data_IF_347808265617
#
_entry.id   IF_347808265617
#
_cell.length_a   1.000
_cell.length_b   1.000
_cell.length_c   1.000
_cell.angle_alpha   90.00
_cell.angle_beta   90.00
_cell.angle_gamma   90.00
#
_symmetry.space_group_name_H-M   'P 1'
#
loop_
_entity.id
_entity.type
_entity.pdbx_description
1 polymer ?
#
# COMPACT_ATOMS: atom_id res chain seq x y z
N UNK A 1 5.66 32.13 -27.32
CA UNK A 1 5.99 30.94 -27.75
C UNK A 1 5.79 30.13 -26.35
N UNK A 2 4.05 29.45 -26.46
CA UNK A 2 3.56 28.28 -25.25
C UNK A 2 3.71 27.07 -26.06
N UNK A 3 4.77 26.66 -25.28
CA UNK A 3 5.32 25.06 -25.74
C UNK A 3 4.85 24.07 -25.20
N UNK A 4 3.12 23.92 -24.60
CA UNK A 4 2.73 23.17 -23.99
C UNK A 4 1.28 23.57 -24.20
N UNK A 5 0.87 22.36 -25.84
CA UNK A 5 -0.47 21.91 -26.28
C UNK A 5 -1.12 21.52 -25.28
N UNK A 6 -1.12 21.27 -24.34
CA UNK A 6 -2.60 20.54 -23.64
C UNK A 6 -2.89 20.61 -22.34
N UNK A 7 -3.76 21.26 -21.26
CA UNK A 7 -4.45 21.47 -20.54
C UNK A 7 -4.36 20.87 -19.38
N UNK A 8 -2.94 20.23 -19.26
CA UNK A 8 -2.52 19.47 -18.43
C UNK A 8 -3.22 19.66 -16.72
N UNK A 9 -4.19 19.23 -16.04
CA UNK A 9 -4.30 19.59 -14.91
C UNK A 9 -2.82 19.40 -14.27
N UNK A 10 -1.83 20.35 -13.65
CA UNK A 10 -0.35 19.89 -13.00
C UNK A 10 -0.62 19.04 -11.52
N UNK A 11 0.29 18.05 -11.61
CA UNK A 11 -0.26 17.66 -10.47
C UNK A 11 0.34 18.01 -9.02
N UNK A 12 -0.23 18.44 -8.16
CA UNK A 12 0.36 18.46 -6.57
C UNK A 12 0.45 17.87 -6.02
N UNK A 13 1.33 18.14 -5.05
CA UNK A 13 1.95 17.60 -3.78
C UNK A 13 0.74 17.36 -2.99
N UNK A 14 0.39 16.12 -2.42
CA UNK A 14 -0.84 16.28 -1.68
C UNK A 14 -0.33 15.46 -0.02
N UNK A 15 -0.68 16.52 0.54
CA UNK A 15 0.14 15.68 2.30
C UNK A 15 -0.73 14.40 2.35
N UNK A 16 -0.81 13.83 3.88
CA UNK A 16 -1.56 12.49 3.89
C UNK A 16 -2.73 12.58 3.88
N UNK A 17 -3.60 13.45 4.12
CA UNK A 17 -4.94 13.39 3.99
C UNK A 17 -5.70 13.76 3.08
N UNK A 18 -4.81 14.49 2.42
CA UNK A 18 -5.46 14.97 0.97
C UNK A 18 -5.26 13.70 0.18
N UNK A 19 -4.30 13.31 0.49
CA UNK A 19 -4.00 11.82 -0.70
C UNK A 19 -5.00 10.91 -0.11
N UNK A 20 -5.07 10.26 1.17
CA UNK A 20 -6.01 9.36 1.53
C UNK A 20 -7.27 10.08 1.09
N UNK A 21 -7.85 10.90 1.76
CA UNK A 21 -8.95 11.94 1.22
C UNK A 21 -9.83 11.37 -0.45
N UNK A 22 -8.68 11.77 -1.39
CA UNK A 22 -9.17 11.25 -2.89
C UNK A 22 -8.75 10.31 -3.10
N UNK A 23 -7.91 9.35 -2.50
CA UNK A 23 -7.63 8.14 -2.95
C UNK A 23 -9.51 7.29 -2.66
N UNK A 24 -9.46 7.13 -1.37
CA UNK A 24 -10.86 6.88 -0.63
C UNK A 24 -12.19 7.33 -1.71
N UNK A 25 -11.93 8.42 -2.19
CA UNK A 25 -13.02 9.05 -3.30
C UNK A 25 -12.85 8.21 -4.67
N UNK A 26 -11.76 8.19 -5.09
CA UNK A 26 -11.18 7.42 -6.29
C UNK A 26 -11.66 5.54 -6.09
N UNK A 27 -11.55 4.91 -4.78
CA UNK A 27 -11.80 3.93 -5.18
C UNK A 27 -13.22 3.62 -4.57
N UNK A 28 -13.84 4.51 -4.01
CA UNK A 28 -15.36 4.69 -3.97
C UNK A 28 -16.06 4.73 -5.24
N UNK A 29 -15.29 5.27 -6.25
CA UNK A 29 -15.89 5.45 -7.72
C UNK A 29 -15.98 4.56 -8.52
N UNK A 30 -14.82 3.48 -8.31
CA UNK A 30 -14.25 2.27 -8.87
C UNK A 30 -14.97 1.26 -9.70
N UNK A 31 -15.07 1.18 -11.04
CA UNK A 31 -15.80 0.18 -11.59
C UNK A 31 -15.44 -0.70 -12.44
N UNK A 32 -14.14 -0.96 -12.37
CA UNK A 32 -13.40 -1.88 -13.42
C UNK A 32 -12.08 -2.46 -12.49
N UNK A 33 -11.23 -2.01 -12.11
CA UNK A 33 -9.80 -2.86 -11.26
C UNK A 33 -9.26 -1.40 -10.51
N UNK A 34 -8.76 -2.13 -9.47
CA UNK A 34 -7.87 -1.59 -8.48
C UNK A 34 -6.65 -2.23 -8.34
N UNK A 35 -5.48 -1.49 -8.42
CA UNK A 35 -4.26 -2.10 -8.07
C UNK A 35 -3.62 -1.50 -6.60
N UNK A 36 -3.21 -2.32 -6.64
CA UNK A 36 -2.12 -1.68 -4.99
C UNK A 36 -0.58 -2.38 -5.02
N UNK A 37 -0.03 -1.57 -5.08
CA UNK A 37 1.86 -1.89 -4.96
C UNK A 37 2.38 -1.56 -4.04
N UNK A 38 2.27 -1.96 -2.70
CA UNK A 38 2.66 -1.44 -1.22
C UNK A 38 3.86 -2.04 -0.55
N UNK A 39 5.27 -1.62 -0.83
CA UNK A 39 6.37 -2.46 0.11
C UNK A 39 5.69 -2.62 1.18
N UNK A 40 4.90 -1.72 2.29
CA UNK A 40 4.51 -2.49 4.08
C UNK A 40 3.13 -2.34 3.93
N UNK A 41 2.37 -3.47 4.23
CA UNK A 41 0.74 -3.70 4.02
C UNK A 41 0.83 -4.15 5.70
N UNK A 42 -0.71 -3.80 6.15
CA UNK A 42 -1.48 -4.11 7.67
C UNK A 42 -2.40 -4.11 7.57
N UNK A 43 -3.11 -5.17 8.32
CA UNK A 43 -4.79 -5.20 8.53
C UNK A 43 -5.62 -4.23 8.34
N UNK A 44 -5.12 -2.88 9.76
CA UNK A 44 -5.60 -2.00 9.37
C UNK A 44 -5.57 -0.83 7.88
N UNK A 45 -4.56 -1.12 6.87
CA UNK A 45 -4.81 -0.17 5.91
C UNK A 45 -5.63 -1.68 4.66
N UNK A 46 -5.74 -2.75 4.59
CA UNK A 46 -6.63 -3.87 3.95
C UNK A 46 -7.90 -3.21 4.41
N UNK A 47 -8.09 -3.46 5.43
CA UNK A 47 -9.67 -2.99 6.39
C UNK A 47 -10.36 -1.26 5.93
N UNK A 48 -9.69 -0.63 6.04
CA UNK A 48 -9.46 0.50 5.44
C UNK A 48 -9.89 0.28 3.35
N UNK A 49 -9.13 -0.69 2.83
CA UNK A 49 -9.52 -0.29 1.24
C UNK A 49 -10.61 -1.02 1.30
N UNK A 50 -10.80 -2.48 1.78
CA UNK A 50 -12.44 -3.35 1.95
C UNK A 50 -13.43 -1.84 2.41
N UNK A 51 -13.36 -0.70 3.14
CA UNK A 51 -14.08 -0.11 3.54
C UNK A 51 -14.66 0.98 2.37
N UNK A 52 -13.40 1.60 1.87
CA UNK A 52 -13.50 2.05 0.42
C UNK A 52 -14.19 1.15 -0.61
N UNK A 53 -14.02 0.02 -1.16
CA UNK A 53 -14.27 -0.46 -2.35
C UNK A 53 -16.13 -0.98 -1.85
N UNK A 54 -16.50 -0.02 -2.04
CA UNK A 54 -18.55 -0.34 -2.17
C UNK A 54 -18.83 -1.13 -3.27
N UNK A 55 -18.02 -1.37 -4.66
CA UNK A 55 -18.63 -2.29 -5.61
C UNK A 55 -17.74 -3.67 -5.16
N UNK A 56 -18.16 -4.75 -4.88
CA UNK A 56 -17.41 -5.71 -4.40
C UNK A 56 -17.45 -6.56 -6.05
N UNK A 57 -17.86 -5.92 -6.57
CA UNK A 57 -17.10 -6.69 -8.20
C UNK A 57 -15.77 -6.25 -9.01
N UNK A 58 -15.47 -5.55 -8.15
CA UNK A 58 -14.09 -4.78 -8.53
C UNK A 58 -13.09 -6.19 -8.52
N UNK A 59 -11.97 -6.00 -9.39
CA UNK A 59 -11.18 -7.13 -9.50
C UNK A 59 -9.99 -6.22 -8.70
N UNK A 60 -9.34 -6.36 -7.48
CA UNK A 60 -8.88 -6.41 -6.91
C UNK A 60 -7.36 -7.02 -6.75
N UNK A 61 -6.43 -6.48 -6.98
CA UNK A 61 -4.93 -6.75 -7.03
C UNK A 61 -4.11 -6.00 -6.03
N UNK A 62 -3.74 -6.67 -5.10
CA UNK A 62 -3.07 -6.39 -4.18
C UNK A 62 -1.30 -7.24 -4.25
N UNK A 63 -0.46 -6.17 -4.21
CA UNK A 63 1.08 -6.61 -4.56
C UNK A 63 1.76 -6.25 -3.23
N UNK A 64 2.73 -7.16 -2.48
CA UNK A 64 3.20 -6.28 -1.27
C UNK A 64 4.56 -7.06 -0.97
N UNK A 65 5.49 -6.62 -0.04
CA UNK A 65 6.70 -6.73 0.57
C UNK A 65 7.09 -8.07 1.52
N UNK A 66 7.13 -9.21 1.58
CA UNK A 66 7.29 -10.31 2.26
C UNK A 66 8.08 -11.07 2.05
N UNK A 67 9.03 -10.50 3.08
CA UNK A 67 11.05 -10.65 3.48
C UNK A 67 10.83 -11.06 4.85
N UNK A 68 11.61 -11.91 4.87
CA UNK A 68 12.56 -12.52 6.28
C UNK A 68 11.97 -11.35 7.41
N UNK A 69 12.72 -9.98 7.74
CA UNK A 69 12.98 -9.06 8.34
C UNK A 69 11.21 -8.20 8.39
N UNK A 70 10.94 -8.04 7.42
CA UNK A 70 9.55 -7.66 7.67
C UNK A 70 8.91 -7.92 8.16
N UNK A 71 8.57 -9.57 8.01
CA UNK A 71 8.03 -9.97 8.65
C UNK A 71 8.35 -10.58 10.24
N UNK A 72 9.55 -10.57 10.42
CA UNK A 72 10.32 -10.73 12.01
C UNK A 72 9.79 -9.79 12.81
N UNK A 73 9.97 -8.26 12.54
CA UNK A 73 9.98 -6.96 13.11
C UNK A 73 8.18 -6.61 13.00
N UNK A 74 7.57 -7.27 12.17
CA UNK A 74 5.90 -6.71 12.16
C UNK A 74 5.73 -5.67 11.43
N UNK A 75 6.65 -5.27 10.68
CA UNK A 75 6.48 -4.09 9.65
C UNK A 75 5.40 -4.81 8.36
N UNK A 76 5.60 -5.83 8.31
CA UNK A 76 4.11 -6.15 7.54
C UNK A 76 3.11 -7.23 7.98
N UNK A 77 1.98 -7.87 7.83
CA UNK A 77 1.60 -8.49 8.60
C UNK A 77 0.80 -10.16 7.91
N UNK A 78 0.40 -10.81 8.22
CA UNK A 78 0.15 -12.44 7.48
C UNK A 78 -1.22 -12.17 7.09
N UNK A 79 -1.98 -11.60 8.24
CA UNK A 79 -3.60 -11.14 8.38
C UNK A 79 -4.01 -10.35 7.07
N UNK A 80 -3.54 -10.40 6.40
CA UNK A 80 -3.66 -9.52 5.28
C UNK A 80 -4.28 -10.30 3.76
N UNK A 81 -3.55 -11.38 3.93
CA UNK A 81 -3.79 -12.15 2.89
C UNK A 81 -5.29 -13.08 3.38
N UNK A 82 -5.78 -13.07 4.57
CA UNK A 82 -6.94 -13.96 4.64
C UNK A 82 -8.22 -12.43 5.14
N UNK A 83 -7.73 -11.70 5.33
CA UNK A 83 -8.69 -9.96 4.10
C UNK A 83 -8.41 -10.07 3.06
N UNK A 84 -7.67 -10.35 2.23
CA UNK A 84 -7.44 -9.98 0.62
C UNK A 84 -8.56 -11.07 0.39
N UNK A 85 -8.18 -12.57 0.65
CA UNK A 85 -8.84 -13.94 0.39
C UNK A 85 -10.18 -13.86 0.95
N UNK A 86 -10.94 -13.04 1.75
CA UNK A 86 -12.17 -13.03 2.09
C UNK A 86 -12.99 -12.22 1.07
N UNK A 87 -12.10 -11.25 0.67
CA UNK A 87 -13.06 -10.34 -0.12
C UNK A 87 -12.31 -10.85 -1.44
N UNK A 88 -12.23 -12.13 -2.28
CA UNK A 88 -11.97 -12.38 -3.78
C UNK A 88 -11.18 -11.56 -3.99
N UNK A 89 -9.83 -10.67 -3.71
CA UNK A 89 -8.86 -10.34 -3.98
C UNK A 89 -7.68 -11.15 -4.13
N UNK A 90 -6.60 -10.65 -5.41
CA UNK A 90 -5.49 -11.55 -6.15
C UNK A 90 -4.63 -10.62 -4.76
N UNK A 91 -3.83 -11.80 -3.95
CA UNK A 91 -2.87 -11.27 -3.12
C UNK A 91 -1.50 -11.85 -3.48
N UNK A 92 -0.69 -11.29 -4.07
CA UNK A 92 0.82 -11.58 -4.72
C UNK A 92 1.63 -11.14 -3.69
N UNK A 93 2.96 -11.73 -3.62
CA UNK A 93 4.40 -11.19 -3.03
C UNK A 93 5.32 -11.07 -4.10
N UNK A 94 5.99 -9.62 -3.76
CA UNK A 94 7.62 -9.61 -4.47
C UNK A 94 8.26 -9.18 -3.65
N UNK A 95 9.63 -9.99 -3.46
CA UNK A 95 10.18 -9.82 -2.39
C UNK A 95 11.15 -8.65 -2.04
N UNK A 96 11.50 -7.83 -2.75
CA UNK A 96 11.95 -6.62 -3.09
C UNK A 96 11.51 -5.75 -3.63
N UNK A 97 10.01 -5.48 -3.62
CA UNK A 97 9.38 -4.47 -4.07
C UNK A 97 9.45 -3.58 -2.97
N UNK A 98 9.49 -1.85 -3.40
CA UNK A 98 9.59 -0.97 -2.58
C UNK A 98 8.93 0.42 -2.90
N UNK A 99 8.01 -0.43 -3.98
CA UNK A 99 7.10 1.01 -4.69
C UNK A 99 5.75 1.08 -3.34
N UNK A 100 4.97 2.46 -3.46
CA UNK A 100 3.78 2.53 -3.22
C UNK A 100 3.12 3.27 -4.06
N UNK A 101 2.09 2.50 -4.63
CA UNK A 101 1.38 2.91 -5.85
C UNK A 101 -0.20 2.44 -5.91
N UNK A 102 -0.90 3.33 -6.64
CA UNK A 102 -2.71 2.72 -6.40
C UNK A 102 -3.06 3.26 -7.47
N UNK A 103 -3.20 2.13 -8.25
CA UNK A 103 -3.94 2.36 -9.49
C UNK A 103 -5.74 2.06 -9.72
N UNK A 104 -6.53 2.61 -10.19
CA UNK A 104 -7.91 2.96 -10.14
C UNK A 104 -8.15 2.89 -11.71
N UNK A 105 -9.20 1.76 -11.85
CA UNK A 105 -9.74 1.57 -13.08
C UNK A 105 -8.58 1.81 -14.31
N UNK A 106 -7.51 1.75 -14.34
CA UNK A 106 -5.99 1.77 -15.18
C UNK A 106 -6.05 2.98 -15.57
N UNK A 107 -6.93 4.20 -15.18
CA UNK A 107 -7.14 5.69 -15.51
C UNK A 107 -6.30 6.56 -14.67
N UNK A 108 -6.30 6.32 -13.50
CA UNK A 108 -6.25 7.49 -12.55
C UNK A 108 -4.96 6.75 -11.38
N UNK A 109 -3.62 7.19 -11.37
CA UNK A 109 -2.61 6.68 -10.42
C UNK A 109 -2.61 7.49 -9.47
N UNK A 110 -2.16 7.11 -8.30
CA UNK A 110 -1.40 7.80 -6.55
C UNK A 110 -0.21 7.13 -6.48
N UNK A 111 0.48 8.24 -6.52
CA UNK A 111 2.13 7.49 -5.89
C UNK A 111 2.75 8.69 -4.97
N UNK A 112 3.62 7.72 -4.16
CA UNK A 112 4.41 8.46 -3.19
C UNK A 112 4.90 7.95 -2.06
N UNK A 113 4.82 8.47 -1.09
CA UNK A 113 5.66 7.66 0.00
C UNK A 113 4.41 7.12 0.97
N UNK A 114 3.37 7.09 1.15
CA UNK A 114 2.24 6.34 1.85
C UNK A 114 2.45 4.72 1.77
N UNK A 115 2.35 3.99 2.57
CA UNK A 115 2.12 2.53 2.16
C UNK A 115 0.83 2.54 2.60
N UNK A 116 0.28 1.02 2.33
CA UNK A 116 -0.82 0.56 2.80
C UNK A 116 -0.83 0.07 4.29
N UNK A 117 -0.68 0.93 5.30
CA UNK A 117 -0.87 0.80 6.83
C UNK A 117 -1.31 1.50 7.36
N UNK A 118 -1.73 1.69 9.05
CA UNK A 118 -2.00 2.52 9.55
C UNK A 118 -1.62 3.69 9.75
N UNK A 119 -0.43 3.95 9.82
CA UNK A 119 0.06 5.18 9.44
C UNK A 119 0.88 5.94 8.61
N UNK A 120 0.98 4.92 7.41
CA UNK A 120 1.15 5.69 6.41
C UNK A 120 0.06 6.18 5.73
N UNK A 121 -1.04 5.66 6.02
CA UNK A 121 -2.50 5.99 5.65
C UNK A 121 -3.49 7.59 6.33
N UNK A 122 -2.36 7.25 7.97
CA UNK A 122 -2.86 8.15 8.95
C UNK A 122 -4.60 7.62 9.57
N UNK A 123 -4.57 6.38 9.69
CA UNK A 123 -5.88 5.67 9.90
C UNK A 123 -5.44 5.17 11.74
N UNK A 124 -4.58 5.91 12.42
CA UNK A 124 -4.08 5.35 13.36
C UNK A 124 -3.28 7.24 14.29
N UNK A 125 -4.03 7.36 15.63
CA UNK A 125 -3.38 8.33 16.80
C UNK A 125 -1.57 8.52 15.94
N UNK A 126 -0.81 7.73 16.16
CA UNK A 126 0.53 8.06 15.51
C UNK A 126 0.31 7.50 14.08
N UNK A 127 0.72 8.73 13.03
CA UNK A 127 0.65 8.01 11.86
C UNK A 127 2.28 8.92 11.32
N UNK A 128 2.12 8.93 10.27
CA UNK A 128 3.33 9.61 9.54
C UNK A 128 3.19 11.14 8.41
N UNK A 129 3.87 11.75 8.74
CA UNK A 129 4.09 13.11 7.53
C UNK A 129 4.11 12.13 6.30
N UNK A 130 3.31 12.02 5.23
CA UNK A 130 3.37 11.38 3.62
C UNK A 130 3.23 12.15 2.89
N UNK A 131 3.91 12.32 1.84
CA UNK A 131 3.29 13.47 0.25
C UNK A 131 3.20 11.97 -0.68
N UNK A 132 2.38 12.32 -1.77
CA UNK A 132 2.20 11.71 -2.69
C UNK A 132 1.73 12.84 -4.04
N UNK A 133 1.08 12.21 -4.85
CA UNK A 133 0.74 12.94 -6.24
C UNK A 133 -0.48 11.97 -6.67
N UNK A 134 -1.51 12.82 -7.34
CA UNK A 134 -2.72 11.84 -8.16
C UNK A 134 -2.41 12.34 -9.24
N UNK A 135 -2.25 11.74 -10.27
CA UNK A 135 -2.29 11.93 -11.74
C UNK A 135 -2.82 10.77 -12.63
N UNK A 136 -3.34 11.13 -14.19
CA UNK A 136 -3.77 10.00 -14.91
C UNK A 136 -2.36 9.31 -15.70
N UNK A 137 -2.71 7.76 -15.20
CA UNK A 137 -1.91 6.49 -15.71
C UNK A 137 -1.77 6.84 -17.17
N UNK A 138 -0.50 6.44 -17.56
CA UNK A 138 -0.50 6.67 -18.90
C UNK A 138 -0.16 5.02 -19.36
N UNK A 139 0.12 4.65 -20.36
CA UNK A 139 -0.04 3.19 -20.87
C UNK A 139 1.62 2.23 -20.57
N UNK A 140 2.64 3.25 -20.58
CA UNK A 140 3.74 2.76 -20.30
C UNK A 140 4.11 2.85 -18.80
N UNK A 141 2.85 3.58 -17.45
CA UNK A 141 2.88 3.26 -16.74
C UNK A 141 2.05 2.15 -16.39
N UNK A 142 1.22 1.71 -16.72
CA UNK A 142 0.45 0.33 -16.89
C UNK A 142 1.13 -1.14 -16.99
N UNK A 143 2.09 -0.30 -17.96
CA UNK A 143 3.04 -1.49 -18.57
C UNK A 143 4.28 -1.81 -17.65
N UNK A 144 4.59 -0.82 -16.78
CA UNK A 144 5.44 -0.74 -15.51
C UNK A 144 4.99 -1.82 -14.34
N UNK A 145 3.68 -1.11 -14.10
CA UNK A 145 2.36 -1.77 -12.97
C UNK A 145 2.05 -3.01 -13.23
N UNK A 146 2.13 -3.62 -14.69
CA UNK A 146 1.75 -5.28 -14.92
C UNK A 146 2.94 -5.78 -15.05
N UNK A 147 3.98 -5.63 -15.42
CA UNK A 147 5.31 -6.34 -15.28
C UNK A 147 5.77 -6.42 -13.71
N UNK A 148 5.84 -6.08 -12.89
CA UNK A 148 5.35 -5.90 -11.16
C UNK A 148 4.25 -6.99 -10.96
N UNK A 149 3.47 -6.99 -11.57
CA UNK A 149 2.28 -7.77 -10.61
C UNK A 149 2.99 -9.91 -11.66
N UNK A 150 3.23 -9.71 -12.30
CA UNK A 150 3.79 -10.69 -12.99
C UNK A 150 4.86 -11.05 -12.69
N UNK A 151 5.50 -10.11 -12.34
CA UNK A 151 7.27 -11.01 -11.57
C UNK A 151 6.80 -11.41 -10.23
N UNK A 152 5.55 -10.96 -9.49
CA UNK A 152 5.11 -11.39 -7.86
C UNK A 152 4.86 -12.82 -8.18
N UNK A 153 4.89 -13.57 -7.07
CA UNK A 153 4.54 -14.66 -6.96
C UNK A 153 2.91 -14.64 -6.13
N UNK A 154 2.36 -15.68 -6.50
CA UNK A 154 0.74 -15.89 -6.29
C UNK A 154 1.09 -16.62 -5.10
N UNK A 155 0.25 -16.58 -3.53
CA UNK A 155 0.21 -17.03 -2.20
C UNK A 155 -0.76 -17.98 -2.45
N UNK A 156 -0.67 -18.94 -1.24
CA UNK A 156 -1.93 -19.84 -1.63
C UNK A 156 -2.09 -20.15 -0.05
N UNK A 157 -3.10 -20.75 0.52
CA UNK A 157 -3.54 -21.46 1.69
C UNK A 157 -2.07 -22.35 2.32
N UNK A 158 -1.50 -22.68 1.73
CA UNK A 158 -0.45 -23.48 2.23
C UNK A 158 0.97 -22.40 2.41
N UNK A 159 0.99 -22.02 1.62
CA UNK A 159 2.18 -20.89 1.75
C UNK A 159 2.24 -20.44 3.09
N UNK A 160 0.81 -19.56 3.31
CA UNK A 160 0.19 -18.83 4.11
C UNK A 160 0.19 -19.71 5.63
N UNK A 161 0.16 -20.70 5.93
CA UNK A 161 0.06 -21.55 7.11
C UNK A 161 2.01 -21.83 7.23
N UNK A 162 2.28 -22.41 6.50
CA UNK A 162 3.98 -22.07 6.54
C UNK A 162 4.51 -20.82 7.22
N UNK A 163 4.13 -19.49 6.72
CA UNK A 163 4.60 -18.42 7.14
C UNK A 163 4.07 -18.50 8.45
N UNK A 164 3.03 -18.76 9.12
CA UNK A 164 2.30 -18.48 9.91
C UNK A 164 3.37 -19.01 10.97
N UNK A 165 3.23 -20.70 11.06
CA UNK A 165 4.40 -21.42 11.62
C UNK A 165 5.66 -21.37 11.87
N UNK A 166 6.52 -20.71 10.56
CA UNK A 166 7.51 -20.23 10.86
C UNK A 166 7.36 -18.93 11.95
N UNK A 167 6.72 -18.08 11.88
CA UNK A 167 6.43 -16.47 12.56
C UNK A 167 6.10 -16.94 13.85
N UNK A 168 5.61 -18.19 14.47
CA UNK A 168 5.30 -18.16 15.93
C UNK A 168 6.57 -18.87 16.51
N UNK A 169 7.61 -19.61 15.62
CA UNK A 169 8.62 -20.39 15.65
C UNK A 169 9.80 -18.91 16.37
N UNK A 170 9.75 -18.02 15.84
CA UNK A 170 10.70 -16.77 15.84
C UNK A 170 10.60 -16.85 17.90
N UNK A 171 12.39 -16.27 18.14
CA UNK A 171 12.18 -16.34 19.57
C UNK A 171 11.66 -15.12 19.63
N UNK A 172 11.18 -14.71 20.93
CA UNK A 172 10.53 -13.27 21.51
C UNK A 172 12.03 -12.77 21.65
N UNK A 173 11.86 -11.99 20.81
CA UNK A 173 12.83 -10.69 20.68
C UNK A 173 12.38 -9.68 21.92
N UNK A 174 13.13 -9.42 22.92
CA UNK A 174 13.16 -8.96 23.96
C UNK A 174 13.31 -7.00 23.28
N UNK A 175 12.73 -6.27 23.16
CA UNK A 175 12.94 -5.14 22.59
C UNK A 175 14.31 -4.61 23.42
N UNK A 176 15.35 -3.71 22.52
CA UNK A 176 16.28 -3.40 23.69
C UNK A 176 15.38 -2.25 23.82
N UNK A 177 16.14 -2.02 25.23
CA UNK A 177 15.68 -1.20 26.00
C UNK A 177 16.60 0.29 25.72
N UNK A 178 16.23 0.76 24.87
CA UNK A 178 16.83 2.76 23.82
C UNK A 178 16.86 3.21 24.87
N UNK A 179 17.77 3.64 24.64
CA UNK A 179 17.92 5.29 25.88
C UNK A 179 16.72 6.28 25.41
N UNK A 180 16.49 6.76 26.35
CA UNK A 180 15.70 8.50 25.91
C UNK A 180 16.52 9.06 25.08
N UNK A 181 15.88 9.21 23.57
CA UNK A 181 16.11 10.33 22.91
C UNK A 181 16.03 11.67 23.58
N UNK A 182 16.99 12.38 22.85
CA UNK A 182 17.09 13.74 23.32
C UNK A 182 16.30 14.48 22.78
N UNK A 183 15.12 15.13 23.42
CA UNK A 183 14.04 16.42 23.11
C UNK A 183 15.03 17.12 21.97
N UNK A 184 14.36 16.77 20.61
CA UNK A 184 14.19 18.23 19.83
C UNK A 184 13.40 19.11 20.26
N UNK A 185 14.05 20.04 20.55
CA UNK A 185 13.29 21.59 20.43
C UNK A 185 13.04 22.25 19.65
N UNK A 186 11.85 22.27 19.05
CA UNK A 186 12.10 23.37 17.79
C UNK A 186 11.97 24.70 18.40
N UNK A 187 12.75 25.39 17.78
CA UNK A 187 13.06 27.02 18.07
C UNK A 187 11.40 27.41 17.50
N UNK A 188 10.56 28.31 18.59
CA UNK A 188 9.47 28.73 18.27
C UNK A 188 9.50 30.64 17.74
#
# INVERSE_FOLDING_TARGET
MNLYPFGTERSSLLGTEAFRNLLGEALKNSKKSVVVLSAYITSTGIKWLEEQLLNKNIKCTVVTRWNKKDLAQGSSDLNCYDLAKKNNWHFKVLEDLHAKVMLVDDEILFLGSPNLTGAGMSLIPVSNKEIGIKTKALEKDLHVINQLIEEAATINDQIIEELKAWKKSLPKIEKPKIPDFPTIVKDS
#
